data_IF_980704329727
#
_entry.id   IF_980704329727
#
_cell.length_a   1.000
_cell.length_b   1.000
_cell.length_c   1.000
_cell.angle_alpha   90.00
_cell.angle_beta   90.00
_cell.angle_gamma   90.00
#
_symmetry.space_group_name_H-M   'P 1'
#
loop_
_entity.id
_entity.type
_entity.pdbx_description
1 polymer ?
#
# COMPACT_ATOMS: atom_id res chain seq x y z
N UNK A 1 -42.87 -0.63 7.99
CA UNK A 1 -41.58 -0.19 7.33
C UNK A 1 -40.55 -0.45 8.24
N UNK A 2 -39.76 -1.44 7.60
CA UNK A 2 -38.30 -2.03 8.34
C UNK A 2 -37.40 -0.80 7.35
N UNK A 3 -36.48 -0.63 8.81
CA UNK A 3 -35.58 0.42 8.74
C UNK A 3 -34.27 -0.68 8.57
N UNK A 4 -33.55 -0.36 7.16
CA UNK A 4 -32.59 -1.15 6.46
C UNK A 4 -31.56 -0.68 7.60
N UNK A 5 -30.99 -0.94 8.65
CA UNK A 5 -29.67 -0.80 9.26
C UNK A 5 -28.40 -1.36 8.31
N UNK A 6 -27.14 -0.16 8.38
CA UNK A 6 -26.47 -0.03 7.42
C UNK A 6 -25.40 -1.27 7.06
N UNK A 7 -25.23 -2.12 6.67
CA UNK A 7 -23.95 -3.26 6.83
C UNK A 7 -22.77 -2.92 7.18
N UNK A 8 -22.16 -3.55 8.31
CA UNK A 8 -20.61 -3.81 8.87
C UNK A 8 -19.84 -3.73 7.52
N UNK A 9 -19.88 -3.79 6.60
CA UNK A 9 -18.96 -4.03 5.66
C UNK A 9 -18.39 -2.89 4.98
N UNK A 10 -18.78 -1.75 5.22
CA UNK A 10 -18.23 0.10 4.68
C UNK A 10 -17.06 0.16 5.18
N UNK A 11 -16.73 -0.50 6.28
CA UNK A 11 -14.93 -0.48 6.92
C UNK A 11 -14.24 -0.62 5.84
N UNK A 12 -14.50 -0.50 4.34
CA UNK A 12 -12.95 0.11 3.47
C UNK A 12 -11.83 0.40 4.50
N UNK A 13 -10.67 0.02 4.41
CA UNK A 13 -9.12 0.85 4.73
C UNK A 13 -9.74 2.14 4.13
N UNK A 14 -10.31 3.31 3.99
CA UNK A 14 -9.90 4.55 4.63
C UNK A 14 -8.34 4.44 5.58
N UNK A 15 -7.41 4.77 4.59
CA UNK A 15 -6.39 5.08 5.77
C UNK A 15 -6.83 6.24 6.24
N UNK A 16 -6.68 6.01 7.63
CA UNK A 16 -7.45 7.20 8.38
C UNK A 16 -6.62 8.25 8.14
N UNK A 17 -7.00 9.52 7.65
CA UNK A 17 -6.39 10.34 7.40
C UNK A 17 -5.42 11.03 8.34
N UNK A 18 -6.09 11.06 9.52
CA UNK A 18 -5.11 11.30 11.55
C UNK A 18 -3.74 10.68 11.11
N UNK A 19 -3.63 9.56 10.54
CA UNK A 19 -2.04 9.14 10.62
C UNK A 19 -1.35 9.43 9.62
N UNK A 20 -1.43 10.25 8.63
CA UNK A 20 -1.22 10.81 7.65
C UNK A 20 -0.78 12.59 7.55
N UNK A 21 -1.84 13.25 8.47
CA UNK A 21 -2.34 14.39 8.40
C UNK A 21 -1.48 14.77 10.46
N UNK A 22 -0.40 13.89 11.01
CA UNK A 22 0.23 14.76 11.82
C UNK A 22 0.83 15.62 11.43
N UNK A 23 0.54 17.20 12.09
CA UNK A 23 1.34 17.75 11.76
C UNK A 23 2.91 17.36 12.04
N UNK A 24 3.90 17.63 10.70
CA UNK A 24 5.26 17.52 11.21
C UNK A 24 5.74 17.86 12.41
N UNK A 25 6.47 17.44 12.98
CA UNK A 25 6.82 17.84 14.43
C UNK A 25 8.35 18.36 13.99
N UNK A 26 9.03 18.79 12.38
CA UNK A 26 9.75 19.47 12.29
C UNK A 26 10.19 20.83 12.47
N UNK A 27 10.83 21.17 12.67
CA UNK A 27 11.20 22.62 13.05
C UNK A 27 11.53 22.98 11.61
N UNK A 28 10.88 23.83 11.07
CA UNK A 28 11.19 23.95 9.29
C UNK A 28 11.99 25.27 9.32
N UNK A 29 11.68 26.42 10.54
CA UNK A 29 12.59 27.89 10.25
C UNK A 29 13.96 27.40 10.62
N UNK A 30 14.11 26.29 11.81
CA UNK A 30 15.52 25.95 11.69
C UNK A 30 16.15 25.64 10.69
N UNK A 31 15.86 24.54 9.85
CA UNK A 31 16.14 23.94 8.71
C UNK A 31 15.99 24.92 7.57
N UNK A 32 15.46 25.66 7.13
CA UNK A 32 15.86 26.68 6.42
C UNK A 32 17.00 27.83 6.61
N UNK A 33 17.10 27.80 7.65
CA UNK A 33 18.52 28.88 7.45
C UNK A 33 20.08 28.33 8.28
N UNK A 34 19.86 26.53 8.56
CA UNK A 34 20.97 26.21 8.39
C UNK A 34 21.91 26.11 7.33
N UNK A 35 23.32 26.34 7.70
CA UNK A 35 23.84 25.94 6.36
C UNK A 35 24.76 24.89 6.25
N UNK A 36 24.94 24.45 5.25
CA UNK A 36 25.17 23.14 4.58
C UNK A 36 26.68 22.42 5.42
N UNK A 37 27.35 23.40 6.15
CA UNK A 37 28.50 23.38 7.09
C UNK A 37 27.73 22.49 8.48
N UNK A 38 26.90 22.77 8.81
CA UNK A 38 26.62 22.48 9.63
C UNK A 38 25.30 21.06 9.73
N UNK A 39 25.69 20.49 8.38
CA UNK A 39 24.84 18.92 8.56
C UNK A 39 25.59 17.87 8.95
N UNK A 40 25.23 17.16 10.08
CA UNK A 40 26.07 16.34 10.37
C UNK A 40 26.12 15.20 9.32
N UNK A 41 27.26 14.57 9.01
CA UNK A 41 26.77 13.21 8.16
C UNK A 41 27.71 12.23 8.43
N UNK A 42 28.15 12.02 9.66
CA UNK A 42 28.80 11.10 10.72
C UNK A 42 28.00 9.76 10.72
N UNK A 43 26.52 9.62 10.42
CA UNK A 43 26.02 8.09 10.36
C UNK A 43 25.77 8.00 8.50
N UNK A 44 25.53 9.05 7.74
CA UNK A 44 25.42 8.68 6.44
C UNK A 44 26.50 9.68 5.25
N UNK A 45 27.74 8.40 4.55
CA UNK A 45 28.42 9.59 3.95
C UNK A 45 28.00 10.69 2.93
N UNK A 46 28.19 11.33 2.25
CA UNK A 46 27.75 12.14 1.18
C UNK A 46 28.01 11.68 0.33
N UNK A 47 26.87 11.65 -1.05
CA UNK A 47 26.52 11.27 -2.02
C UNK A 47 27.30 12.73 -3.30
N UNK A 48 28.60 12.55 -3.73
CA UNK A 48 29.04 13.11 -4.72
C UNK A 48 28.85 13.13 -5.78
N UNK A 49 28.94 13.71 -7.05
CA UNK A 49 28.72 13.47 -8.64
C UNK A 49 28.82 12.13 -8.80
N UNK A 50 30.44 11.41 -8.44
CA UNK A 50 30.76 10.28 -8.91
C UNK A 50 29.83 9.00 -8.53
N UNK A 51 29.46 8.87 -7.19
CA UNK A 51 28.53 8.02 -6.33
C UNK A 51 27.15 8.16 -7.18
N UNK A 52 26.66 9.33 -7.20
CA UNK A 52 25.42 9.43 -8.19
C UNK A 52 25.08 9.39 -9.38
N UNK A 53 26.57 9.50 -10.13
CA UNK A 53 26.40 8.89 -11.78
C UNK A 53 26.53 7.37 -11.61
N UNK A 54 26.75 6.64 -10.60
CA UNK A 54 26.74 5.12 -10.40
C UNK A 54 25.88 4.79 -9.75
N UNK A 55 24.95 5.51 -9.46
CA UNK A 55 23.42 5.15 -9.14
C UNK A 55 22.33 4.61 -9.77
N UNK A 56 22.39 3.05 -9.31
CA UNK A 56 21.22 2.57 -10.80
C UNK A 56 19.79 3.23 -10.32
N UNK A 57 18.92 3.86 -10.98
CA UNK A 57 17.79 4.26 -11.39
C UNK A 57 17.07 3.09 -11.69
N UNK A 58 15.76 2.11 -10.63
CA UNK A 58 15.30 1.38 -10.71
C UNK A 58 14.10 2.18 -11.56
N UNK A 59 14.13 2.27 -12.65
CA UNK A 59 13.24 2.59 -13.96
C UNK A 59 12.58 1.23 -14.00
N UNK A 60 11.06 1.57 -13.68
CA UNK A 60 10.23 0.55 -14.47
C UNK A 60 9.60 -0.99 -13.66
N UNK A 61 9.99 -0.06 -12.05
CA UNK A 61 8.51 -1.03 -11.26
C UNK A 61 7.73 -1.16 -12.01
N UNK A 62 7.22 -2.04 -12.16
CA UNK A 62 6.05 -2.09 -12.64
C UNK A 62 5.20 -2.37 -11.39
N UNK A 63 4.59 -0.87 -11.47
CA UNK A 63 3.00 -0.68 -10.43
C UNK A 63 2.23 -2.07 -11.20
N UNK A 64 2.07 -3.21 -10.42
CA UNK A 64 1.20 -3.83 -10.05
C UNK A 64 0.20 -3.65 -11.00
N UNK A 65 -0.60 -3.98 -12.28
CA UNK A 65 -1.80 -3.21 -12.42
C UNK A 65 -2.88 -3.48 -10.79
N UNK A 66 -3.32 -2.05 -10.69
CA UNK A 66 -4.18 -1.77 -9.97
C UNK A 66 -4.97 -3.04 -9.40
N UNK A 67 -5.65 -3.35 -8.43
CA UNK A 67 -6.83 -4.31 -7.69
C UNK A 67 -7.92 -3.42 -8.60
N UNK A 68 -8.93 -3.89 -9.01
CA UNK A 68 -10.14 -3.04 -9.19
C UNK A 68 -11.09 -4.00 -8.09
N UNK A 69 -11.98 -2.82 -7.60
CA UNK A 69 -12.83 -3.19 -6.40
C UNK A 69 -14.17 -3.54 -6.97
N UNK A 70 -14.44 -4.93 -6.79
CA UNK A 70 -15.62 -5.39 -7.13
C UNK A 70 -16.68 -5.42 -5.92
N UNK A 71 -17.86 -6.04 -6.36
CA UNK A 71 -18.89 -6.06 -5.30
C UNK A 71 -19.38 -7.49 -6.32
N UNK A 72 -18.92 -8.29 -5.66
CA UNK A 72 -19.36 -9.23 -6.51
C UNK A 72 -19.79 -10.79 -5.22
N UNK A 73 -21.44 -11.24 -5.65
CA UNK A 73 -22.06 -12.23 -4.66
C UNK A 73 -21.24 -13.59 -4.81
N UNK A 74 -20.56 -14.26 -3.68
CA UNK A 74 -19.90 -15.31 -4.23
C UNK A 74 -20.65 -16.17 -3.04
N UNK A 75 -20.83 -17.72 -2.85
CA UNK A 75 -22.09 -18.79 -2.35
C UNK A 75 -20.66 -18.69 -1.03
N UNK A 76 -21.99 -18.89 0.69
CA UNK A 76 -21.46 -18.76 1.57
C UNK A 76 -20.46 -20.07 1.53
N UNK A 77 -20.52 -21.07 1.38
CA UNK A 77 -20.14 -22.63 1.67
C UNK A 77 -18.72 -22.09 1.16
N UNK A 78 -18.38 -21.52 -0.26
CA UNK A 78 -17.17 -21.43 -0.84
C UNK A 78 -16.75 -20.47 0.27
N UNK A 79 -16.79 -19.43 0.74
CA UNK A 79 -16.66 -18.03 1.22
C UNK A 79 -16.22 -18.46 3.09
N UNK A 80 -16.79 -19.84 3.24
CA UNK A 80 -16.50 -20.12 4.62
C UNK A 80 -15.25 -21.28 4.42
N UNK A 81 -15.60 -21.89 3.38
CA UNK A 81 -14.00 -22.86 3.11
C UNK A 81 -13.12 -22.20 3.10
N UNK A 82 -12.31 -21.05 1.76
CA UNK A 82 -11.90 -20.13 1.91
C UNK A 82 -11.01 -19.77 3.32
N UNK A 83 -12.42 -18.77 4.49
CA UNK A 83 -11.46 -18.52 5.51
C UNK A 83 -11.52 -19.42 6.56
N UNK A 84 -11.62 -20.87 6.42
CA UNK A 84 -10.87 -21.58 7.15
C UNK A 84 -9.60 -22.09 6.91
N UNK A 85 -9.30 -21.14 5.85
CA UNK A 85 -7.58 -21.93 5.21
C UNK A 85 -6.67 -20.65 5.71
N UNK A 86 -7.52 -19.42 6.87
CA UNK A 86 -6.58 -18.98 7.82
C UNK A 86 -6.45 -17.07 6.91
N UNK A 87 -5.66 -16.77 7.13
CA UNK A 87 -5.57 -15.03 6.79
C UNK A 87 -5.70 -15.14 5.52
N UNK A 88 -5.87 -13.89 4.24
CA UNK A 88 -5.34 -13.88 3.04
C UNK A 88 -6.28 -14.71 1.66
N UNK A 89 -7.79 -15.01 2.65
CA UNK A 89 -8.50 -15.83 1.91
C UNK A 89 -9.56 -15.05 0.29
N UNK A 90 -9.47 -13.66 0.52
CA UNK A 90 -9.50 -13.07 -0.78
C UNK A 90 -8.58 -13.21 -1.66
N UNK A 91 -7.22 -12.82 -1.48
CA UNK A 91 -5.66 -13.62 -2.54
C UNK A 91 -5.83 -14.62 -2.58
N UNK A 92 -6.32 -15.71 -1.99
CA UNK A 92 -6.49 -16.88 -2.42
C UNK A 92 -7.48 -17.03 -3.49
N UNK A 93 -8.98 -16.50 -3.48
CA UNK A 93 -9.80 -16.22 -4.48
C UNK A 93 -9.12 -16.21 -5.30
N UNK A 94 -8.63 -14.61 -5.58
CA UNK A 94 -8.18 -14.02 -6.29
C UNK A 94 -7.02 -15.03 -7.72
N UNK A 95 -6.25 -15.58 -6.42
CA UNK A 95 -5.38 -16.42 -7.41
C UNK A 95 -5.90 -17.71 -8.19
N UNK A 96 -7.22 -18.34 -7.34
CA UNK A 96 -7.77 -19.71 -7.96
C UNK A 96 -8.48 -18.44 -9.23
N UNK A 97 -8.98 -17.38 -9.48
CA UNK A 97 -9.47 -16.56 -10.64
C UNK A 97 -8.44 -16.73 -11.69
N UNK A 98 -7.31 -16.13 -11.10
CA UNK A 98 -5.59 -16.20 -11.99
C UNK A 98 -5.88 -17.14 -12.90
N UNK A 99 -5.62 -18.48 -12.11
CA UNK A 99 -5.23 -19.73 -12.52
C UNK A 99 -6.07 -20.34 -13.65
N UNK A 100 -7.21 -20.08 -13.56
CA UNK A 100 -8.47 -20.26 -13.93
C UNK A 100 -8.53 -19.58 -15.19
N UNK A 101 -8.09 -18.26 -15.03
CA UNK A 101 -8.32 -17.31 -16.28
C UNK A 101 -7.25 -17.94 -17.25
N UNK A 102 -5.88 -17.88 -16.89
CA UNK A 102 -4.49 -18.13 -17.31
C UNK A 102 -4.62 -19.85 -18.15
N UNK A 103 -5.11 -20.45 -17.66
CA UNK A 103 -5.68 -21.94 -18.52
C UNK A 103 -6.58 -22.34 -19.22
N UNK A 104 -7.40 -21.27 -19.09
CA UNK A 104 -8.49 -20.61 -20.45
C UNK A 104 -8.26 -20.05 -21.46
N UNK A 105 -6.94 -19.73 -21.47
CA UNK A 105 -6.55 -18.33 -22.42
C UNK A 105 -6.03 -18.97 -24.11
#
# INVERSE_FOLDING_TARGET
MKSFGLSPQEKQQEMKKRDILKKSQTDWDRIKKMNDEEIDFSDIPEIGPEKFAKAMVRKGLKTSSGKVLLTLRIDEDVVSWFRKRGRGYQTKINALLRAYMEAHK
#
